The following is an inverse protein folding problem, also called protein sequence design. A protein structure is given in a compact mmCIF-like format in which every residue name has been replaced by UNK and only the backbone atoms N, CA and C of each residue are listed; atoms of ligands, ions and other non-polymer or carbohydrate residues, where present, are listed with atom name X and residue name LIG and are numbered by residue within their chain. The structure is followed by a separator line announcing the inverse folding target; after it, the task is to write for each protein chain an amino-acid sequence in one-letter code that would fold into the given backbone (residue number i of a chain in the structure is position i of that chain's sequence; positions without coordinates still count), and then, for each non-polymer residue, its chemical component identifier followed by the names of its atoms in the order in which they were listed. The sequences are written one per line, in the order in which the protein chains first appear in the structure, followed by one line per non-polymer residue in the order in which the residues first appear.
data_IF_654577008134
#
_entry.id   IF_654577008134
#
_cell.length_a   1.000
_cell.length_b   1.000
_cell.length_c   1.000
_cell.angle_alpha   90.00
_cell.angle_beta   90.00
_cell.angle_gamma   90.00
#
_symmetry.space_group_name_H-M   'P 1'
#
loop_
_entity.id
_entity.type
_entity.pdbx_description
1 polymer ?
#
# COMPACT_ATOMS: atom_id res chain seq x y z
N UNK A 1 20.84 -50.58 28.49
CA UNK A 1 19.35 -49.51 29.27
C UNK A 1 19.42 -48.48 28.41
N UNK A 2 18.58 -48.13 27.16
CA UNK A 2 17.67 -47.31 27.35
C UNK A 2 17.47 -45.91 27.42
N UNK A 3 17.18 -45.07 27.06
CA UNK A 3 16.22 -43.95 26.06
C UNK A 3 17.18 -43.47 25.03
N UNK A 4 16.68 -43.51 23.41
CA UNK A 4 16.50 -42.24 22.37
C UNK A 4 15.71 -41.44 23.01
N UNK A 5 16.41 -40.10 23.61
CA UNK A 5 15.20 -38.58 23.16
C UNK A 5 15.42 -38.18 21.63
N UNK A 6 14.30 -38.75 20.78
CA UNK A 6 14.23 -37.40 19.82
C UNK A 6 13.37 -36.70 19.85
N UNK A 7 13.56 -35.18 20.01
CA UNK A 7 12.73 -34.46 20.58
C UNK A 7 12.74 -33.69 18.97
N UNK A 8 11.50 -33.61 18.85
CA UNK A 8 11.23 -33.21 17.13
C UNK A 8 11.30 -32.10 16.52
N UNK A 9 11.65 -32.32 15.62
CA UNK A 9 11.55 -30.27 14.58
C UNK A 9 10.17 -30.41 14.60
N UNK A 10 9.73 -29.62 15.06
CA UNK A 10 8.70 -28.83 14.60
C UNK A 10 8.57 -27.54 14.21
N UNK A 11 8.94 -27.75 12.48
CA UNK A 11 9.27 -26.56 12.00
C UNK A 11 7.06 -26.67 11.61
N UNK A 12 6.21 -25.74 12.29
CA UNK A 12 5.28 -25.69 12.18
C UNK A 12 5.23 -24.14 10.73
N UNK A 13 4.80 -24.77 9.96
CA UNK A 13 4.38 -24.39 8.62
C UNK A 13 3.56 -22.62 8.78
N UNK A 14 4.57 -21.67 9.23
CA UNK A 14 3.88 -20.44 8.88
C UNK A 14 3.43 -19.98 7.55
N UNK A 15 2.16 -20.62 7.13
CA UNK A 15 1.67 -19.50 6.23
C UNK A 15 2.26 -18.27 6.13
N UNK A 16 3.04 -17.30 5.11
CA UNK A 16 2.79 -16.23 5.39
C UNK A 16 1.68 -15.91 5.38
N UNK A 17 1.07 -14.68 6.36
CA UNK A 17 0.44 -13.77 6.09
C UNK A 17 0.29 -13.21 5.26
N UNK A 18 -0.55 -13.23 4.05
CA UNK A 18 -0.44 -12.36 2.38
C UNK A 18 -1.39 -11.41 3.12
N UNK A 19 -0.85 -10.27 3.39
CA UNK A 19 -1.81 -9.16 3.69
C UNK A 19 -2.55 -9.11 2.68
N UNK A 20 -3.84 -8.06 3.13
CA UNK A 20 -5.15 -8.53 1.90
C UNK A 20 -4.78 -7.35 0.86
N UNK A 21 -5.43 -7.21 -0.26
CA UNK A 21 -4.85 -5.99 -0.98
C UNK A 21 -5.24 -4.59 -0.60
N UNK A 22 -6.18 -4.64 0.05
CA UNK A 22 -6.47 -3.29 0.64
C UNK A 22 -5.35 -2.73 1.73
N UNK A 23 -5.20 -3.54 2.70
CA UNK A 23 -4.02 -3.80 3.52
C UNK A 23 -2.28 -3.21 2.92
N UNK A 24 -2.35 -4.07 2.30
CA UNK A 24 -0.90 -4.09 1.25
C UNK A 24 -1.31 -2.30 0.64
N UNK A 25 -1.81 -2.20 0.09
CA UNK A 25 -2.98 -0.80 -0.32
C UNK A 25 -2.47 0.50 0.31
N UNK A 26 -2.69 0.15 1.55
CA UNK A 26 -2.67 1.39 2.62
C UNK A 26 -1.28 1.22 3.50
N UNK A 27 -0.79 0.62 3.25
CA UNK A 27 0.63 0.27 3.81
C UNK A 27 1.45 0.68 2.69
N UNK A 28 1.30 0.83 1.33
CA UNK A 28 2.06 1.74 0.18
C UNK A 28 1.54 2.90 0.36
N UNK A 29 0.93 3.30 0.87
CA UNK A 29 0.04 5.31 0.86
C UNK A 29 1.10 5.38 1.84
N UNK A 30 0.96 4.38 3.12
CA UNK A 30 1.62 5.30 4.59
C UNK A 30 2.97 5.06 4.63
N UNK A 31 3.40 3.92 4.26
CA UNK A 31 5.25 3.75 4.24
C UNK A 31 5.90 3.53 3.56
N UNK A 32 5.18 2.24 2.49
CA UNK A 32 6.25 1.75 1.48
C UNK A 32 6.92 2.70 0.67
N UNK A 33 5.76 3.58 -0.06
CA UNK A 33 6.13 4.43 -1.13
C UNK A 33 7.11 5.51 -0.76
N UNK A 34 7.96 5.92 -1.19
CA UNK A 34 9.25 6.88 -0.90
C UNK A 34 9.34 8.10 -1.50
N UNK A 35 8.68 9.29 -1.34
CA UNK A 35 8.31 9.65 0.03
C UNK A 35 6.71 9.23 -0.39
N UNK A 36 6.47 8.77 1.34
CA UNK A 36 5.23 8.09 1.26
C UNK A 36 3.86 9.35 1.06
N UNK A 37 2.54 8.59 0.20
CA UNK A 37 1.91 9.25 0.09
C UNK A 37 1.01 9.99 0.84
N UNK A 38 1.11 10.01 2.09
CA UNK A 38 0.27 10.30 3.45
C UNK A 38 0.96 11.98 3.69
N UNK A 39 2.53 11.83 3.04
CA UNK A 39 2.96 13.33 3.57
C UNK A 39 2.49 14.21 2.63
N UNK A 40 1.67 13.87 1.23
CA UNK A 40 1.48 14.80 0.44
C UNK A 40 0.10 15.09 0.19
N UNK A 41 -0.67 14.48 0.53
CA UNK A 41 -2.08 13.93 0.09
C UNK A 41 -2.85 13.24 1.72
N UNK A 42 -3.92 14.44 1.48
CA UNK A 42 -5.17 13.99 2.39
C UNK A 42 -5.91 12.81 2.35
N UNK A 43 -6.44 11.70 2.91
CA UNK A 43 -6.90 10.51 2.70
C UNK A 43 -7.57 10.20 4.44
N UNK A 44 -8.46 10.40 4.45
CA UNK A 44 -9.38 10.01 5.61
C UNK A 44 -8.94 8.59 6.20
N UNK A 45 -9.46 8.11 5.39
CA UNK A 45 -9.40 6.15 5.30
C UNK A 45 -7.76 6.02 5.94
N UNK A 46 -7.01 6.67 5.72
CA UNK A 46 -5.50 6.67 5.78
C UNK A 46 -4.99 7.22 6.96
N UNK A 47 -5.76 8.22 7.52
CA UNK A 47 -5.47 9.21 8.51
C UNK A 47 -4.45 10.27 8.07
N UNK A 48 -4.25 10.07 7.02
CA UNK A 48 -3.13 11.06 6.69
C UNK A 48 -3.88 12.51 6.04
N UNK A 49 -3.35 13.36 6.78
CA UNK A 49 -3.58 15.05 6.43
C UNK A 49 -2.40 16.06 5.75
N UNK A 50 -2.10 15.05 4.43
CA UNK A 50 -0.99 16.30 3.65
C UNK A 50 -1.65 16.95 3.18
N UNK A 51 -0.96 18.27 2.64
CA UNK A 51 -1.72 19.00 2.09
C UNK A 51 -0.50 19.84 0.75
N UNK A 52 0.62 19.20 0.56
CA UNK A 52 1.03 19.32 -0.84
C UNK A 52 0.43 19.13 -2.25
N UNK A 53 -0.15 17.58 -2.17
CA UNK A 53 -1.02 17.31 -3.19
C UNK A 53 -2.08 17.61 -2.84
N UNK A 54 -3.66 17.63 -3.72
CA UNK A 54 -4.76 17.45 -3.31
C UNK A 54 -5.05 16.48 -2.32
N UNK A 55 -6.17 17.01 -1.82
CA UNK A 55 -7.11 16.15 -0.70
C UNK A 55 -7.41 15.24 -1.93
N UNK A 56 -7.57 13.34 -2.00
CA UNK A 56 -7.80 12.78 -2.51
C UNK A 56 -9.39 12.47 -2.38
N UNK A 57 -9.74 12.62 -0.87
CA UNK A 57 -10.81 12.95 -0.54
C UNK A 57 -11.90 13.14 -1.44
N UNK A 58 -11.60 14.18 -1.51
CA UNK A 58 -12.40 15.94 -2.46
C UNK A 58 -11.95 15.35 -4.11
N UNK A 59 -10.76 14.71 -4.52
CA UNK A 59 -10.57 14.15 -5.72
C UNK A 59 -11.39 13.60 -6.04
N UNK A 60 -11.37 12.47 -5.49
CA UNK A 60 -12.26 11.27 -5.76
C UNK A 60 -11.57 10.63 -7.04
N UNK A 61 -10.08 10.56 -7.32
CA UNK A 61 -9.53 9.91 -8.64
C UNK A 61 -10.27 8.41 -8.74
N UNK A 62 -10.32 7.78 -9.61
CA UNK A 62 -11.21 6.36 -9.92
C UNK A 62 -9.41 6.01 -10.29
N UNK A 63 -9.27 4.37 -9.90
CA UNK A 63 -7.96 3.51 -10.04
C UNK A 63 -7.36 3.83 -11.33
N UNK A 64 -8.00 3.80 -12.78
CA UNK A 64 -6.73 4.16 -13.75
C UNK A 64 -6.40 4.93 -13.33
N UNK A 65 -7.42 6.07 -13.21
CA UNK A 65 -6.13 7.76 -12.73
C UNK A 65 -5.08 7.49 -11.82
N UNK A 66 -5.51 6.75 -11.02
CA UNK A 66 -3.98 7.06 -9.71
C UNK A 66 -2.91 5.92 -10.24
N UNK A 67 -3.44 4.80 -10.83
CA UNK A 67 -2.32 3.87 -11.68
C UNK A 67 -1.46 4.93 -12.59
N UNK A 68 -2.15 5.38 -13.76
CA UNK A 68 -1.17 6.58 -14.64
C UNK A 68 -0.56 7.25 -13.97
N UNK A 69 -1.21 8.16 -12.91
CA UNK A 69 -0.25 9.19 -12.04
C UNK A 69 1.39 8.31 -11.26
N UNK A 70 0.80 7.57 -10.67
CA UNK A 70 1.47 6.50 -9.65
C UNK A 70 2.50 6.10 -10.86
N UNK A 71 2.52 5.78 -11.37
CA UNK A 71 3.85 5.30 -12.60
C UNK A 71 4.07 6.59 -13.18
N UNK A 72 3.75 7.28 -13.70
CA UNK A 72 4.23 8.41 -14.36
C UNK A 72 4.76 10.02 -13.62
N UNK A 73 4.39 9.65 -12.75
CA UNK A 73 4.87 11.21 -11.70
C UNK A 73 3.49 12.34 -12.66
N UNK A 74 3.26 13.46 -12.40
CA UNK A 74 2.72 14.68 -12.40
C UNK A 74 3.24 16.07 -11.77
N UNK A 75 3.73 17.01 -12.18
CA UNK A 75 4.10 17.91 -11.49
C UNK A 75 5.26 17.80 -10.67
N UNK A 76 4.73 18.29 -9.27
CA UNK A 76 6.00 18.10 -8.34
C UNK A 76 5.78 16.48 -7.82
N UNK A 77 4.86 15.78 -7.86
CA UNK A 77 4.85 14.41 -7.89
C UNK A 77 5.52 13.55 -8.34
N UNK A 78 5.89 12.91 -7.62
CA UNK A 78 7.45 11.74 -8.12
C UNK A 78 6.41 10.16 -8.92
N UNK A 79 7.23 10.14 -10.20
CA UNK A 79 6.99 8.63 -10.48
C UNK A 79 7.17 7.37 -9.76
N UNK A 80 7.03 6.38 -9.58
CA UNK A 80 7.12 5.77 -8.77
C UNK A 80 7.33 4.44 -9.23
N UNK A 81 6.93 3.96 -10.80
CA UNK A 81 7.76 2.96 -11.35
C UNK A 81 8.99 2.67 -11.28
N UNK A 82 9.26 1.42 -10.78
CA UNK A 82 10.93 1.50 -10.55
C UNK A 82 11.08 1.22 -9.17
N UNK A 83 10.02 2.15 -8.66
CA UNK A 83 10.56 1.97 -6.53
C UNK A 83 9.56 1.34 -6.00
N UNK A 84 8.59 1.12 -6.93
CA UNK A 84 7.48 0.24 -5.87
C UNK A 84 7.17 -1.11 -7.47
N UNK A 85 6.88 -1.97 -6.66
CA UNK A 85 6.58 -3.63 -7.59
C UNK A 85 4.92 -2.98 -8.09
N UNK A 86 4.17 -3.62 -9.50
CA UNK A 86 3.19 -3.33 -9.96
C UNK A 86 2.06 -4.07 -9.15
N UNK A 87 2.36 -4.72 -8.06
CA UNK A 87 1.35 -4.99 -7.40
C UNK A 87 1.05 -4.30 -5.66
N UNK A 88 2.20 -3.00 -5.78
CA UNK A 88 2.00 -2.53 -4.87
C UNK A 88 1.33 -1.15 -5.32
N UNK A 89 1.82 -1.19 -6.98
CA UNK A 89 1.32 0.24 -7.64
C UNK A 89 -0.53 -0.37 -7.58
N UNK A 90 -0.84 -0.97 -7.97
CA UNK A 90 -1.90 -1.76 -8.36
C UNK A 90 -3.11 -1.39 -6.60
N UNK A 91 -2.07 -2.28 -5.82
CA UNK A 91 -2.66 -2.17 -4.25
C UNK A 91 -3.03 -1.13 -4.23
N UNK A 92 -2.32 0.25 -4.15
CA UNK A 92 -2.50 1.51 -3.91
C UNK A 92 -2.99 1.98 -4.78
N UNK A 93 -3.29 2.08 -5.62
CA UNK A 93 -4.72 2.01 -6.71
C UNK A 93 -5.84 2.29 -6.38
N UNK A 94 -5.90 0.71 -6.12
CA UNK A 94 -7.31 0.26 -5.66
C UNK A 94 -7.33 1.00 -4.19
N UNK A 95 -6.89 1.14 -2.93
CA UNK A 95 -7.29 1.38 -1.74
C UNK A 95 -7.66 3.12 -2.09
N UNK A 96 -6.53 4.07 -2.51
CA UNK A 96 -6.87 5.45 -2.82
C UNK A 96 -8.37 5.42 -3.83
N UNK A 97 -8.71 4.96 -4.80
CA UNK A 97 -10.04 4.68 -5.42
C UNK A 97 -10.97 4.25 -4.71
N UNK A 98 -10.82 3.20 -3.93
CA UNK A 98 -12.16 2.78 -3.03
C UNK A 98 -12.44 3.93 -1.60
N UNK A 99 -11.45 4.06 -0.89
CA UNK A 99 -11.15 4.98 0.69
C UNK A 99 -12.04 6.56 -0.10
N UNK A 100 -11.54 7.35 -1.28
CA UNK A 100 -12.32 8.12 -1.90
C UNK A 100 -13.89 7.70 -2.23
N UNK A 101 -13.93 7.03 -2.49
CA UNK A 101 -15.27 7.12 -3.04
C UNK A 101 -16.23 6.57 -1.41
N UNK A 102 -15.49 6.41 -0.29
CA UNK A 102 -16.14 5.80 0.62
C UNK A 102 -16.79 4.20 0.63
N UNK A 103 -15.94 3.27 0.19
CA UNK A 103 -16.23 2.52 -0.38
C UNK A 103 -15.18 1.60 0.33
#
# INVERSE_FOLDING_TARGET
MTRLYAAGLAFGLALPFVASADELGRKVFTEAAQPPCALCHTLDAAGATGTIGPSLDELKPDKARVLEVVRTGIGVMPRFAGQLSEREIEAVADFVSKAASGR
#
